data_IF_124924995218
#
_entry.id   IF_124924995218
#
_cell.length_a   1.000
_cell.length_b   1.000
_cell.length_c   1.000
_cell.angle_alpha   90.00
_cell.angle_beta   90.00
_cell.angle_gamma   90.00
#
_symmetry.space_group_name_H-M   'P 1'
#
loop_
_entity.id
_entity.type
_entity.pdbx_description
1 polymer ?
#
# COMPACT_ATOMS: atom_id res chain seq x y z
N UNK A 1 17.44 -17.59 -24.77
CA UNK A 1 16.17 -17.90 -24.02
C UNK A 1 15.47 -16.57 -22.82
N UNK A 2 16.28 -16.53 -22.17
CA UNK A 2 16.00 -15.91 -20.88
C UNK A 2 15.65 -14.85 -20.37
N UNK A 3 15.68 -13.47 -21.37
CA UNK A 3 14.76 -11.84 -21.49
C UNK A 3 13.82 -12.28 -21.80
N UNK A 4 13.21 -12.80 -22.98
CA UNK A 4 11.55 -13.41 -22.71
C UNK A 4 10.92 -13.65 -21.77
N UNK A 5 11.61 -14.81 -21.03
CA UNK A 5 10.54 -15.02 -19.39
C UNK A 5 11.21 -14.31 -19.07
N UNK A 6 11.74 -13.14 -18.34
CA UNK A 6 12.20 -12.35 -17.61
C UNK A 6 10.96 -11.20 -17.63
N UNK A 7 10.83 -10.55 -19.37
CA UNK A 7 9.74 -9.77 -19.24
C UNK A 7 8.29 -10.61 -19.09
N UNK A 8 8.30 -11.49 -19.40
CA UNK A 8 6.84 -12.10 -18.91
C UNK A 8 6.81 -12.24 -17.54
N UNK A 9 7.59 -12.56 -16.48
CA UNK A 9 7.69 -13.19 -15.70
C UNK A 9 6.86 -10.82 -14.50
N UNK A 10 8.13 -10.65 -15.22
CA UNK A 10 7.74 -8.77 -14.76
C UNK A 10 6.11 -8.37 -15.10
N UNK A 11 5.86 -8.68 -16.37
CA UNK A 11 4.78 -8.43 -16.51
C UNK A 11 3.56 -9.15 -15.85
N UNK A 12 3.81 -10.14 -15.71
CA UNK A 12 2.64 -11.30 -14.67
C UNK A 12 2.63 -10.85 -13.33
N UNK A 13 4.28 -10.59 -13.08
CA UNK A 13 4.14 -9.40 -11.09
C UNK A 13 3.35 -8.55 -11.72
N UNK A 14 3.77 -7.34 -12.17
CA UNK A 14 3.00 -6.12 -12.27
C UNK A 14 1.37 -6.22 -12.25
N UNK A 15 1.18 -7.28 -13.21
CA UNK A 15 -0.75 -7.21 -13.64
C UNK A 15 -1.17 -8.14 -11.80
N UNK A 16 -0.46 -9.27 -11.41
CA UNK A 16 -1.41 -9.52 -10.20
C UNK A 16 -1.10 -8.61 -8.88
N UNK A 17 0.17 -7.87 -9.02
CA UNK A 17 0.42 -6.55 -7.83
C UNK A 17 -0.87 -5.75 -7.73
N UNK A 18 -1.04 -5.28 -8.94
CA UNK A 18 -2.41 -4.50 -9.33
C UNK A 18 -4.12 -5.02 -9.16
N UNK A 19 -4.32 -6.22 -8.90
CA UNK A 19 -5.24 -7.01 -8.88
C UNK A 19 -5.28 -6.88 -7.42
N UNK A 20 -6.31 -5.48 -7.09
CA UNK A 20 -6.23 -5.34 -6.00
C UNK A 20 -8.45 -5.43 -5.18
N UNK A 21 -8.77 -6.32 -5.28
CA UNK A 21 -9.86 -6.29 -5.39
C UNK A 21 -10.84 -5.95 -4.05
N UNK A 22 -10.16 -5.63 -3.06
CA UNK A 22 -10.02 -5.84 -1.34
C UNK A 22 -10.48 -4.32 -1.57
N UNK A 23 -9.75 -3.12 -1.85
CA UNK A 23 -9.68 -1.79 -2.21
C UNK A 23 -11.39 -1.10 -2.15
N UNK A 24 -12.11 -1.49 -2.79
CA UNK A 24 -13.17 -1.12 -2.99
C UNK A 24 -13.97 -1.11 -1.43
N UNK A 25 -13.89 -2.46 -0.60
CA UNK A 25 -14.06 -2.65 0.62
C UNK A 25 -13.43 -1.92 1.85
N UNK A 26 -12.49 -1.43 1.80
CA UNK A 26 -11.66 -0.64 3.00
C UNK A 26 -12.62 0.24 3.01
N UNK A 27 -13.22 1.19 2.98
CA UNK A 27 -14.11 2.20 3.49
C UNK A 27 -15.02 1.63 4.06
N UNK A 28 -15.88 0.93 3.39
CA UNK A 28 -17.09 -0.06 4.34
C UNK A 28 -16.75 -0.71 5.79
N UNK A 29 -15.66 -1.33 5.40
CA UNK A 29 -14.58 -2.00 6.86
C UNK A 29 -14.36 -1.62 7.82
N UNK A 30 -13.79 -0.17 7.35
CA UNK A 30 -13.13 0.16 8.79
C UNK A 30 -14.67 1.13 9.07
N UNK A 31 -15.51 1.83 8.89
CA UNK A 31 -17.07 1.86 9.32
C UNK A 31 -17.19 1.45 10.15
N UNK A 32 -17.24 -0.34 9.44
CA UNK A 32 -18.64 -1.46 10.62
C UNK A 32 -18.25 -1.69 11.32
N UNK A 33 -18.83 -2.73 12.04
CA UNK A 33 -18.77 -3.14 13.65
C UNK A 33 -17.14 -3.52 14.42
N UNK A 34 -16.31 -3.89 13.54
CA UNK A 34 -15.34 -4.48 13.85
C UNK A 34 -14.18 -3.67 13.64
N UNK A 35 -14.11 -2.26 13.04
CA UNK A 35 -13.31 -1.25 13.51
C UNK A 35 -14.12 0.42 14.06
N UNK A 36 -15.34 0.52 13.89
CA UNK A 36 -15.94 1.52 14.06
C UNK A 36 -15.86 2.94 13.64
N UNK A 37 -14.78 3.17 12.98
CA UNK A 37 -14.81 4.47 12.68
C UNK A 37 -15.90 5.60 12.10
N UNK A 38 -15.79 6.91 12.33
CA UNK A 38 -16.34 7.27 11.41
C UNK A 38 -16.73 7.93 9.93
N UNK A 39 -16.97 8.31 9.57
CA UNK A 39 -17.09 9.02 8.39
C UNK A 39 -16.27 9.72 8.45
N UNK A 40 -16.02 10.70 9.03
CA UNK A 40 -15.56 12.19 9.39
C UNK A 40 -13.81 12.03 9.46
N UNK A 41 -13.57 11.09 10.09
CA UNK A 41 -12.34 10.32 10.61
C UNK A 41 -11.81 9.84 9.75
N UNK A 42 -12.46 8.61 8.75
CA UNK A 42 -11.31 8.33 7.88
C UNK A 42 -11.78 8.86 6.47
N UNK A 43 -12.37 9.96 6.42
CA UNK A 43 -11.94 10.86 5.14
C UNK A 43 -10.89 11.85 5.26
N UNK A 44 -11.15 12.64 7.04
CA UNK A 44 -10.51 13.78 6.97
C UNK A 44 -8.89 13.31 7.66
N UNK A 45 -9.00 12.31 8.61
CA UNK A 45 -7.70 12.00 9.47
C UNK A 45 -7.10 10.31 8.70
N UNK A 46 -7.25 10.09 8.15
CA UNK A 46 -6.96 8.71 7.52
C UNK A 46 -6.48 8.86 6.31
N UNK A 47 -7.24 9.17 5.15
CA UNK A 47 -7.12 8.86 4.08
C UNK A 47 -6.08 10.22 3.30
N UNK A 48 -6.10 11.29 3.73
CA UNK A 48 -5.12 12.26 3.59
C UNK A 48 -3.72 11.71 4.15
N UNK A 49 -2.91 10.73 4.51
CA UNK A 49 -2.13 10.44 4.69
C UNK A 49 -1.50 9.34 3.51
N UNK A 50 -2.25 8.63 3.05
CA UNK A 50 -2.01 7.72 1.63
C UNK A 50 -1.23 8.71 0.86
N UNK A 51 -2.21 9.92 0.16
CA UNK A 51 -2.02 11.20 -0.62
C UNK A 51 -0.74 11.60 -0.57
N UNK A 52 -0.39 12.40 0.80
CA UNK A 52 0.71 13.17 1.47
C UNK A 52 1.80 12.00 1.74
N UNK A 53 1.56 10.88 1.90
CA UNK A 53 2.97 9.89 2.29
C UNK A 53 3.32 9.54 0.75
N UNK A 54 2.04 9.07 0.15
CA UNK A 54 3.10 9.03 -1.82
C UNK A 54 3.63 10.41 -2.29
N UNK A 55 3.19 10.99 -2.00
CA UNK A 55 3.89 12.48 -2.62
C UNK A 55 5.13 12.38 -2.47
N UNK A 56 5.83 12.40 -1.17
CA UNK A 56 6.82 12.26 0.23
C UNK A 56 7.53 11.26 -0.67
N UNK A 57 7.12 9.96 -1.18
CA UNK A 57 7.72 8.44 -1.08
C UNK A 57 8.09 8.75 -2.53
N UNK A 58 7.27 9.22 -3.53
CA UNK A 58 7.75 9.68 -4.94
C UNK A 58 9.47 9.58 -4.84
N UNK A 59 9.76 10.71 -4.33
CA UNK A 59 11.09 11.72 -4.36
C UNK A 59 12.15 10.10 -4.45
N UNK A 60 12.44 9.81 -2.82
CA UNK A 60 13.29 8.90 -2.64
C UNK A 60 13.28 7.74 -3.68
N UNK A 61 11.90 7.13 -4.14
CA UNK A 61 11.81 5.94 -5.84
C UNK A 61 12.33 6.45 -6.56
N UNK A 62 12.50 7.87 -6.74
CA UNK A 62 12.94 8.47 -8.20
C UNK A 62 14.79 8.08 -8.21
N UNK A 63 15.83 8.45 -6.57
CA UNK A 63 16.78 7.91 -6.66
C UNK A 63 17.04 6.61 -6.53
N UNK A 64 16.16 5.53 -5.76
CA UNK A 64 16.42 4.51 -5.39
C UNK A 64 16.20 3.33 -6.77
N UNK A 65 15.47 3.39 -7.67
CA UNK A 65 15.16 2.99 -9.18
C UNK A 65 16.85 3.00 -9.99
N UNK A 66 16.86 4.52 -9.90
CA UNK A 66 18.08 4.41 -10.66
C UNK A 66 19.63 3.91 -10.26
N UNK A 67 19.69 3.92 -8.62
CA UNK A 67 21.00 3.57 -7.78
C UNK A 67 20.58 2.12 -7.34
N UNK A 68 19.95 1.94 -7.35
CA UNK A 68 19.83 0.11 -6.84
C UNK A 68 19.26 -0.84 -7.76
N UNK A 69 18.48 -0.70 -8.69
CA UNK A 69 18.08 -1.28 -9.75
C UNK A 69 16.12 -1.55 -8.85
N UNK A 70 15.54 -2.35 -9.84
CA UNK A 70 14.68 -2.86 -9.25
C UNK A 70 14.34 -3.47 -8.30
N UNK A 71 14.85 -4.30 -7.58
CA UNK A 71 15.03 -5.10 -6.40
C UNK A 71 14.41 -4.69 -5.07
N UNK A 72 15.33 -3.74 -4.45
CA UNK A 72 14.85 -3.00 -3.35
C UNK A 72 13.68 -2.69 -3.69
N UNK A 73 12.90 -2.14 -4.40
CA UNK A 73 11.54 -1.10 -4.46
C UNK A 73 10.57 -2.25 -4.26
N UNK A 74 11.06 -3.79 -5.01
CA UNK A 74 9.83 -4.47 -4.89
C UNK A 74 10.10 -4.98 -3.50
N UNK A 75 11.23 -5.53 -2.55
CA UNK A 75 10.52 -5.63 -1.47
C UNK A 75 10.56 -5.25 -0.53
N UNK A 76 10.94 -3.50 -0.38
CA UNK A 76 10.04 -2.79 0.18
C UNK A 76 8.67 -2.34 0.57
N UNK A 77 8.26 -2.70 -1.29
CA UNK A 77 6.75 -2.48 -1.19
C UNK A 77 6.02 -4.25 -0.51
N UNK A 78 6.73 -5.03 -1.23
CA UNK A 78 6.12 -6.34 -0.23
C UNK A 78 5.95 -6.29 1.52
N UNK A 79 7.32 -5.52 1.74
CA UNK A 79 7.14 -5.69 3.59
C UNK A 79 5.97 -4.51 3.53
N UNK A 80 5.79 -2.99 3.41
CA UNK A 80 4.90 -2.71 3.34
C UNK A 80 3.10 -2.96 2.98
N UNK A 81 2.95 -3.85 1.99
CA UNK A 81 2.12 -4.67 2.05
C UNK A 81 1.68 -5.29 3.19
N UNK A 82 2.70 -6.13 3.70
CA UNK A 82 2.27 -7.17 4.82
C UNK A 82 2.25 -6.37 5.97
N UNK A 83 2.68 -5.28 6.09
CA UNK A 83 2.52 -4.03 7.13
C UNK A 83 1.06 -4.19 7.37
N UNK A 84 0.42 -3.62 6.32
CA UNK A 84 -0.71 -3.10 6.02
C UNK A 84 -2.01 -3.90 6.25
N UNK A 85 -1.67 -5.03 6.02
CA UNK A 85 -2.52 -6.10 6.46
C UNK A 85 -3.13 -6.13 7.84
N UNK A 86 -1.46 -6.71 8.30
CA UNK A 86 -1.65 -6.62 9.58
C UNK A 86 -2.53 -5.71 10.55
N UNK A 87 -1.53 -4.24 10.04
CA UNK A 87 -2.61 -3.11 10.49
C UNK A 87 -4.56 -3.15 10.29
N UNK A 88 -4.50 -3.70 9.29
CA UNK A 88 -6.36 -3.98 8.93
C UNK A 88 -6.73 -4.77 9.67
N UNK A 89 -5.84 -6.13 10.09
CA UNK A 89 -6.43 -6.71 10.59
C UNK A 89 -6.67 -6.73 12.10
N UNK A 90 -5.55 -6.07 12.90
CA UNK A 90 -5.32 -6.14 14.61
C UNK A 90 -5.23 -4.74 14.69
N UNK A 91 -5.46 -3.67 14.04
CA UNK A 91 -5.02 -1.84 14.53
C UNK A 91 -6.22 -1.97 14.76
N UNK A 92 -6.50 -0.89 15.84
CA UNK A 92 -8.18 -0.16 16.09
C UNK A 92 -7.86 0.96 16.33
N UNK A 93 -6.71 1.83 16.27
CA UNK A 93 -6.39 3.20 16.64
C UNK A 93 -6.83 4.58 15.25
N UNK A 94 -6.66 5.25 15.25
CA UNK A 94 -6.27 6.12 14.16
C UNK A 94 -5.18 6.29 13.74
N UNK A 95 -4.17 6.04 15.04
CA UNK A 95 -2.80 6.66 14.23
C UNK A 95 -2.32 5.13 13.69
N UNK A 96 -3.06 3.75 14.01
CA UNK A 96 -2.77 2.75 13.59
C UNK A 96 -3.54 2.87 11.54
N UNK A 97 -4.43 3.49 11.41
CA UNK A 97 -5.31 3.75 10.27
C UNK A 97 -4.13 4.36 9.57
N UNK A 98 -3.65 5.75 10.70
CA UNK A 98 -2.94 6.11 9.66
C UNK A 98 -1.51 5.85 8.79
N UNK A 99 -0.97 5.09 9.82
CA UNK A 99 0.46 4.37 9.33
C UNK A 99 0.18 3.61 7.96
N UNK A 100 -1.68 2.50 8.59
CA UNK A 100 -1.68 1.31 7.11
C UNK A 100 -1.67 2.51 6.18
N UNK A 101 -2.20 3.51 6.03
CA UNK A 101 -2.48 4.50 5.18
C UNK A 101 -0.95 4.79 4.29
N UNK A 102 0.26 4.89 5.23
CA UNK A 102 0.77 5.37 4.84
C UNK A 102 1.91 3.87 4.14
N UNK A 103 1.61 2.46 4.47
CA UNK A 103 1.74 1.54 4.09
C UNK A 103 1.24 0.90 2.60
N UNK A 104 0.12 1.39 2.22
CA UNK A 104 -0.39 1.31 1.83
C UNK A 104 -0.75 1.08 0.34
#
# INVERSE_FOLDING_TARGET
>A
MNWKLIIVLVSAFGVIKEFRPATPFLTPYLISPPKNFTNEQVYSEVYPFWTYSYLVALVPSFFLTDLLRYKPIAITEAVALCVTWILLLWGNTIWQMQIMQITF
#
